data_IF_037703125530
#
_entry.id   IF_037703125530
#
_cell.length_a   1.000
_cell.length_b   1.000
_cell.length_c   1.000
_cell.angle_alpha   90.00
_cell.angle_beta   90.00
_cell.angle_gamma   90.00
#
_symmetry.space_group_name_H-M   'P 1'
#
loop_
_entity.id
_entity.type
_entity.pdbx_description
1 polymer ?
#
# COMPACT_ATOMS: atom_id res chain seq x y z
N UNK A 1 57.82 -33.77 -49.90
CA UNK A 1 57.94 -32.40 -48.81
C UNK A 1 57.75 -31.29 -49.57
N UNK A 2 56.68 -31.72 -51.26
CA UNK A 2 55.94 -30.34 -51.71
C UNK A 2 54.75 -30.33 -52.62
N UNK A 3 54.45 -31.53 -52.87
CA UNK A 3 53.19 -31.90 -53.41
C UNK A 3 52.23 -31.25 -52.19
N UNK A 4 52.22 -31.57 -51.22
CA UNK A 4 50.72 -31.48 -49.83
C UNK A 4 50.90 -29.24 -49.61
N UNK A 5 51.75 -28.41 -49.67
CA UNK A 5 51.52 -27.57 -50.00
C UNK A 5 50.79 -26.59 -50.74
N UNK A 6 51.02 -27.47 -52.13
CA UNK A 6 50.47 -26.88 -53.46
C UNK A 6 49.01 -27.22 -53.20
N UNK A 7 48.28 -28.07 -52.28
CA UNK A 7 47.02 -28.58 -52.53
C UNK A 7 46.54 -27.53 -51.45
N UNK A 8 46.90 -27.37 -50.39
CA UNK A 8 46.45 -26.21 -49.41
C UNK A 8 45.77 -24.97 -50.02
N UNK A 9 46.93 -24.11 -50.91
CA UNK A 9 47.02 -23.00 -51.37
C UNK A 9 45.69 -22.82 -52.75
N UNK A 10 45.40 -23.87 -53.37
CA UNK A 10 44.20 -23.96 -54.34
C UNK A 10 43.27 -24.19 -53.50
N UNK A 11 42.94 -24.74 -52.56
CA UNK A 11 41.55 -24.56 -51.77
C UNK A 11 41.21 -23.04 -51.53
N UNK A 12 41.99 -22.43 -50.87
CA UNK A 12 41.61 -21.32 -50.12
C UNK A 12 41.67 -19.99 -51.66
N UNK A 13 41.65 -20.38 -52.84
CA UNK A 13 41.32 -19.42 -53.95
C UNK A 13 40.23 -19.74 -54.39
N UNK A 14 39.04 -20.85 -54.13
CA UNK A 14 38.21 -21.69 -54.67
C UNK A 14 37.05 -20.19 -54.55
N UNK A 15 36.46 -19.83 -54.68
CA UNK A 15 35.77 -18.23 -54.09
C UNK A 15 34.46 -19.70 -53.96
N UNK A 16 33.79 -20.78 -54.36
CA UNK A 16 32.89 -21.49 -54.18
C UNK A 16 33.18 -22.48 -52.86
N UNK A 17 34.20 -22.47 -52.67
CA UNK A 17 34.76 -23.02 -51.18
C UNK A 17 34.98 -21.41 -49.67
N UNK A 18 35.08 -20.43 -50.33
CA UNK A 18 35.52 -19.33 -49.32
C UNK A 18 33.53 -19.05 -49.08
N UNK A 19 32.74 -18.86 -49.91
CA UNK A 19 31.40 -18.86 -49.98
C UNK A 19 31.22 -19.42 -49.20
N UNK A 20 31.15 -20.92 -48.80
CA UNK A 20 31.09 -21.89 -48.17
C UNK A 20 31.36 -21.98 -47.01
N UNK A 21 32.54 -21.57 -46.75
CA UNK A 21 33.16 -21.53 -44.98
C UNK A 21 32.60 -19.91 -44.88
N UNK A 22 32.52 -18.63 -45.45
CA UNK A 22 31.54 -17.64 -44.92
C UNK A 22 30.21 -18.17 -44.64
N UNK A 23 29.39 -18.52 -45.28
CA UNK A 23 28.17 -19.28 -44.55
C UNK A 23 28.08 -19.91 -43.83
N UNK A 24 28.89 -21.36 -43.57
CA UNK A 24 29.01 -21.92 -42.03
C UNK A 24 29.51 -20.90 -41.27
N UNK A 25 30.45 -19.60 -41.08
CA UNK A 25 30.98 -18.93 -40.06
C UNK A 25 29.63 -18.08 -39.47
N UNK A 26 28.85 -17.90 -40.79
CA UNK A 26 27.52 -16.74 -40.57
C UNK A 26 26.82 -17.81 -39.93
N UNK A 27 26.12 -19.01 -40.54
CA UNK A 27 25.36 -20.12 -39.82
C UNK A 27 25.92 -20.32 -37.92
N UNK A 28 26.92 -20.73 -37.72
CA UNK A 28 27.76 -20.58 -36.39
C UNK A 28 27.87 -19.62 -35.54
N UNK A 29 27.43 -18.12 -36.38
CA UNK A 29 27.71 -16.87 -35.67
C UNK A 29 26.03 -16.66 -35.25
N UNK A 30 25.09 -16.68 -36.15
CA UNK A 30 23.71 -16.81 -35.86
C UNK A 30 23.24 -17.95 -34.52
N UNK A 31 23.99 -19.24 -34.90
CA UNK A 31 23.38 -20.24 -33.63
C UNK A 31 24.08 -19.76 -32.43
N UNK A 32 25.16 -19.16 -32.12
CA UNK A 32 26.13 -18.89 -31.03
C UNK A 32 25.98 -17.54 -30.38
N UNK A 33 25.24 -16.80 -30.91
CA UNK A 33 25.34 -15.33 -30.81
C UNK A 33 24.19 -14.97 -29.48
N UNK A 34 22.90 -15.99 -29.77
CA UNK A 34 22.25 -15.89 -28.33
C UNK A 34 22.73 -16.98 -27.40
N UNK A 35 23.56 -17.50 -27.47
CA UNK A 35 24.04 -18.12 -26.57
C UNK A 35 25.48 -17.50 -25.55
N UNK A 36 25.99 -16.47 -26.62
CA UNK A 36 27.04 -15.50 -25.84
C UNK A 36 26.80 -14.20 -25.63
N UNK A 37 25.49 -13.99 -25.98
CA UNK A 37 24.92 -12.60 -25.37
C UNK A 37 23.49 -12.43 -24.66
N UNK A 38 23.37 -13.76 -23.91
CA UNK A 38 22.37 -13.64 -23.13
C UNK A 38 22.53 -12.61 -22.04
N UNK A 39 21.96 -11.94 -21.87
CA UNK A 39 21.67 -10.74 -20.75
C UNK A 39 21.65 -11.31 -19.27
N UNK A 40 22.49 -11.07 -18.46
CA UNK A 40 22.31 -11.60 -16.92
C UNK A 40 22.38 -10.50 -16.17
N UNK A 41 21.81 -11.27 -14.94
CA UNK A 41 21.06 -10.42 -14.06
C UNK A 41 19.46 -10.48 -13.73
N UNK A 42 19.11 -9.57 -12.79
CA UNK A 42 17.99 -9.71 -12.65
C UNK A 42 17.28 -8.49 -12.68
N UNK A 43 16.29 -8.29 -12.86
CA UNK A 43 15.32 -6.40 -12.64
C UNK A 43 14.71 -6.51 -11.45
N UNK A 44 14.99 -4.90 -11.21
CA UNK A 44 14.26 -4.85 -9.41
C UNK A 44 12.29 -4.50 -10.25
N UNK A 45 11.94 -5.51 -9.56
CA UNK A 45 10.50 -5.63 -10.25
C UNK A 45 9.71 -4.62 -9.27
N UNK A 46 9.99 -4.22 -7.55
CA UNK A 46 9.72 -3.93 -6.62
C UNK A 46 10.57 -3.20 -5.64
N UNK A 47 10.48 -1.92 -5.37
CA UNK A 47 11.21 -1.69 -4.53
C UNK A 47 10.57 -0.93 -2.86
N UNK A 48 10.24 -2.01 -2.04
CA UNK A 48 9.67 -1.43 -0.83
C UNK A 48 10.00 -0.16 -0.70
N UNK A 49 8.66 1.00 -0.02
CA UNK A 49 9.02 1.96 0.51
C UNK A 49 9.54 1.82 1.88
N UNK A 50 10.30 1.14 2.63
CA UNK A 50 10.96 1.07 3.80
C UNK A 50 11.91 0.38 3.21
N UNK A 51 12.60 0.39 2.38
CA UNK A 51 13.75 -0.28 2.15
C UNK A 51 14.73 1.03 1.93
N UNK A 52 15.69 0.80 2.95
CA UNK A 52 16.84 1.37 2.85
C UNK A 52 17.99 1.06 2.21
N UNK A 53 17.42 2.02 0.73
CA UNK A 53 18.27 1.13 -0.08
C UNK A 53 18.71 2.75 -0.98
N UNK A 54 20.18 2.80 -1.27
CA UNK A 54 20.64 3.68 -1.83
C UNK A 54 21.26 3.49 -3.29
N UNK A 55 21.20 4.66 -3.79
CA UNK A 55 20.85 4.27 -5.75
C UNK A 55 20.53 3.29 -6.14
N UNK A 56 19.22 2.89 -5.84
CA UNK A 56 18.43 1.50 -6.19
C UNK A 56 16.77 1.90 -6.78
N UNK A 57 16.68 1.61 -7.87
CA UNK A 57 14.66 2.28 -8.64
C UNK A 57 14.77 0.73 -8.44
N UNK A 58 13.34 0.96 -9.11
CA UNK A 58 12.52 -0.35 -9.90
C UNK A 58 13.09 -0.03 -11.68
N UNK A 59 12.88 -1.12 -11.79
CA UNK A 59 13.91 -1.47 -13.32
C UNK A 59 15.14 -1.54 -13.64
N UNK A 60 15.88 -1.16 -12.32
CA UNK A 60 17.17 -1.50 -12.47
C UNK A 60 17.89 -2.52 -12.63
N UNK A 61 18.70 -2.90 -12.86
CA UNK A 61 19.27 -4.25 -13.28
C UNK A 61 20.45 -4.51 -12.20
N UNK A 62 20.08 -5.72 -11.49
CA UNK A 62 21.40 -6.24 -10.23
C UNK A 62 21.84 -7.13 -11.00
N UNK A 63 23.03 -6.96 -10.79
CA UNK A 63 24.54 -8.38 -11.69
C UNK A 63 25.12 -8.61 -10.25
N UNK A 64 24.94 -7.92 -9.04
CA UNK A 64 25.68 -8.73 -7.97
C UNK A 64 24.83 -7.89 -6.64
N UNK A 65 24.94 -8.96 -5.80
CA UNK A 65 24.75 -8.64 -4.37
C UNK A 65 25.89 -9.96 -3.33
N UNK A 66 26.26 -8.53 -2.59
CA UNK A 66 27.36 -9.01 -1.66
C UNK A 66 28.55 -9.79 -2.35
N UNK A 67 29.17 -9.28 -3.67
CA UNK A 67 29.87 -10.03 -4.35
C UNK A 67 29.65 -11.33 -5.03
N UNK A 68 28.66 -12.11 -4.97
CA UNK A 68 27.81 -12.92 -5.56
C UNK A 68 27.48 -12.47 -6.87
N UNK A 69 27.84 -13.31 -7.73
CA UNK A 69 27.31 -12.63 -8.91
C UNK A 69 25.44 -13.15 -9.21
N UNK A 70 24.52 -12.42 -9.89
CA UNK A 70 23.37 -12.55 -10.04
C UNK A 70 22.98 -12.96 -11.36
N UNK A 71 22.55 -14.07 -11.68
CA UNK A 71 22.39 -14.61 -13.40
C UNK A 71 20.83 -14.77 -13.54
N UNK A 72 19.79 -15.22 -12.33
CA UNK A 72 18.53 -14.98 -12.41
C UNK A 72 18.25 -14.85 -10.89
N UNK A 73 16.74 -14.91 -10.89
CA UNK A 73 15.95 -14.80 -9.44
C UNK A 73 16.30 -16.24 -8.22
N UNK A 74 16.47 -17.30 -8.64
CA UNK A 74 17.03 -18.60 -8.04
C UNK A 74 18.31 -18.04 -7.45
N UNK A 75 19.17 -17.38 -8.28
CA UNK A 75 20.51 -17.00 -7.88
C UNK A 75 20.72 -16.06 -6.70
N UNK A 76 19.68 -14.99 -7.27
CA UNK A 76 19.02 -13.54 -6.17
C UNK A 76 18.74 -14.10 -4.80
N UNK A 77 17.95 -15.15 -4.87
CA UNK A 77 17.04 -15.60 -3.54
C UNK A 77 18.37 -16.09 -2.80
N UNK A 78 19.20 -16.82 -3.23
CA UNK A 78 20.72 -17.74 -2.71
C UNK A 78 21.42 -16.85 -1.90
N UNK A 79 21.56 -15.63 -2.61
CA UNK A 79 22.57 -14.75 -2.35
C UNK A 79 22.11 -14.28 -1.37
N UNK A 80 20.46 -13.83 -0.50
CA UNK A 80 20.17 -13.40 0.91
C UNK A 80 19.50 -14.28 1.00
N UNK A 81 20.11 -15.58 1.02
CA UNK A 81 19.06 -16.72 2.06
C UNK A 81 19.98 -16.73 3.57
N UNK A 82 20.97 -16.01 3.74
CA UNK A 82 21.88 -16.05 5.21
C UNK A 82 21.52 -14.50 5.42
N UNK A 83 21.26 -13.63 4.85
CA UNK A 83 20.95 -12.16 5.07
C UNK A 83 20.33 -11.74 6.21
N UNK A 84 20.17 -11.52 7.27
CA UNK A 84 19.47 -11.12 8.88
C UNK A 84 19.03 -9.68 8.64
N UNK A 85 17.97 -9.64 9.70
CA UNK A 85 17.44 -8.07 9.82
C UNK A 85 18.63 -7.83 10.05
N UNK A 86 18.84 -5.94 9.24
CA UNK A 86 19.93 -4.77 9.48
C UNK A 86 21.25 -5.31 9.32
N UNK A 87 21.68 -6.18 8.61
CA UNK A 87 22.35 -6.23 7.83
C UNK A 87 22.67 -5.33 6.71
N UNK A 88 23.82 -5.05 6.51
CA UNK A 88 24.12 -3.95 5.02
C UNK A 88 24.75 -4.95 3.78
N UNK A 89 23.81 -4.73 2.80
CA UNK A 89 23.80 -5.40 1.85
C UNK A 89 24.21 -4.54 0.34
N UNK A 90 25.23 -5.25 0.05
CA UNK A 90 26.19 -4.17 -1.28
C UNK A 90 25.90 -5.11 -2.37
N UNK A 91 25.25 -4.13 -3.74
CA UNK A 91 24.55 -4.61 -5.11
C UNK A 91 25.39 -3.67 -5.86
N UNK A 92 25.49 -4.54 -7.03
CA UNK A 92 25.80 -3.63 -8.27
C UNK A 92 23.96 -3.17 -9.03
N UNK A 93 23.93 -2.36 -9.07
CA UNK A 93 22.67 -1.94 -9.88
C UNK A 93 22.96 -0.75 -11.09
N UNK A 94 22.50 -1.75 -12.69
CA UNK A 94 23.30 -1.03 -13.90
C UNK A 94 24.22 -0.82 -13.93
N UNK A 95 25.15 -2.04 -12.87
CA UNK A 95 26.71 -1.89 -12.72
C UNK A 95 27.33 -0.65 -12.27
N UNK A 96 26.65 0.27 -11.30
CA UNK A 96 26.83 1.11 -10.39
C UNK A 96 26.75 0.41 -9.18
N UNK A 97 27.45 1.15 -8.26
CA UNK A 97 27.46 0.59 -6.48
C UNK A 97 26.42 1.39 -6.06
N UNK A 98 25.28 0.41 -5.71
CA UNK A 98 23.99 0.67 -4.54
C UNK A 98 24.30 -0.24 -3.42
N UNK A 99 23.55 -0.15 -2.65
CA UNK A 99 23.35 -0.47 -1.35
C UNK A 99 22.04 -0.80 -0.88
N UNK A 100 21.55 -1.89 0.17
CA UNK A 100 20.43 -1.64 0.72
C UNK A 100 21.14 -2.50 2.30
N UNK A 101 19.88 -2.01 3.67
CA UNK A 101 20.02 -2.71 4.65
C UNK A 101 18.84 -3.17 4.67
N UNK A 102 18.79 -4.70 5.02
CA UNK A 102 17.86 -5.74 5.43
C UNK A 102 16.78 -5.45 6.17
N UNK A 103 15.82 -5.69 5.56
CA UNK A 103 14.50 -5.38 6.31
C UNK A 103 14.28 -6.27 7.39
N UNK A 104 14.11 -7.70 6.84
CA UNK A 104 14.13 -8.83 7.80
C UNK A 104 14.85 -10.11 7.07
N UNK A 105 14.80 -10.97 7.97
CA UNK A 105 15.43 -12.29 7.85
C UNK A 105 15.19 -12.25 6.12
N UNK A 106 16.31 -12.53 5.08
CA UNK A 106 16.37 -12.76 3.90
C UNK A 106 15.25 -11.74 2.72
N UNK A 107 14.75 -10.86 3.73
CA UNK A 107 14.53 -9.78 2.96
C UNK A 107 15.17 -8.55 2.97
N UNK A 108 15.61 -7.67 1.64
CA UNK A 108 16.78 -6.57 1.76
C UNK A 108 15.58 -5.42 1.09
N UNK A 109 14.51 -5.57 0.95
CA UNK A 109 13.54 -4.83 0.99
C UNK A 109 13.02 -4.12 -0.69
N UNK A 110 13.57 -5.06 -1.49
CA UNK A 110 13.31 -5.31 -2.81
C UNK A 110 12.82 -6.81 -3.27
N UNK A 111 12.03 -6.64 -4.39
CA UNK A 111 11.83 -7.93 -5.31
C UNK A 111 12.61 -7.44 -6.68
N UNK A 112 12.48 -8.69 -7.13
CA UNK A 112 13.29 -9.19 -8.35
C UNK A 112 12.43 -9.86 -9.28
N UNK A 113 12.69 -10.24 -10.84
CA UNK A 113 12.31 -10.76 -11.67
C UNK A 113 13.62 -10.79 -12.52
N UNK A 114 13.38 -12.09 -13.29
CA UNK A 114 14.58 -12.35 -14.37
C UNK A 114 14.30 -11.41 -15.46
N UNK A 115 15.32 -11.47 -16.27
CA UNK A 115 15.56 -10.12 -17.52
C UNK A 115 15.13 -10.82 -18.60
N UNK A 116 14.06 -10.40 -19.13
CA UNK A 116 13.64 -10.92 -20.45
C UNK A 116 14.58 -10.96 -21.68
N UNK A 117 14.83 -12.23 -22.47
CA UNK A 117 15.69 -12.73 -23.15
C UNK A 117 15.21 -11.61 -24.32
N UNK A 118 14.49 -11.10 -24.27
CA UNK A 118 13.75 -10.14 -25.83
C UNK A 118 13.17 -8.91 -25.11
N UNK A 119 13.13 -7.62 -26.06
CA UNK A 119 12.25 -6.41 -25.44
C UNK A 119 10.97 -7.27 -26.08
N UNK A 120 10.69 -7.63 -26.27
CA UNK A 120 9.08 -8.30 -25.91
C UNK A 120 8.83 -8.16 -24.66
N UNK A 121 7.50 -7.57 -24.12
CA UNK A 121 6.77 -7.95 -23.04
C UNK A 121 5.81 -8.79 -23.38
N UNK A 122 5.74 -9.65 -22.26
CA UNK A 122 4.71 -11.01 -22.23
C UNK A 122 3.64 -11.10 -21.77
N UNK A 123 2.97 -11.67 -21.23
CA UNK A 123 1.97 -11.94 -20.17
C UNK A 123 2.56 -12.71 -19.11
N UNK A 124 1.95 -12.42 -18.17
CA UNK A 124 1.82 -13.52 -16.94
C UNK A 124 2.24 -14.86 -16.99
N UNK A 125 1.84 -15.24 -18.11
CA UNK A 125 1.74 -16.51 -18.55
C UNK A 125 2.99 -16.97 -18.89
N UNK A 126 4.04 -16.13 -19.45
CA UNK A 126 4.87 -16.24 -20.16
C UNK A 126 6.21 -16.31 -18.61
N UNK A 127 5.66 -14.19 -18.70
CA UNK A 127 7.06 -14.16 -17.60
C UNK A 127 6.77 -14.48 -16.14
N UNK A 128 5.84 -15.73 -15.61
CA UNK A 128 5.20 -15.89 -13.97
C UNK A 128 4.90 -14.70 -13.32
N UNK A 129 4.32 -15.52 -12.16
CA UNK A 129 3.72 -14.58 -11.10
C UNK A 129 2.53 -14.76 -10.90
N UNK A 130 2.05 -14.35 -9.70
CA UNK A 130 0.25 -14.54 -9.23
C UNK A 130 -0.70 -13.57 -10.11
N UNK A 131 -1.98 -14.71 -10.19
CA UNK A 131 -2.96 -13.93 -10.93
C UNK A 131 -4.07 -14.43 -9.62
N UNK A 132 -4.71 -13.29 -8.92
CA UNK A 132 -5.65 -13.11 -8.01
C UNK A 132 -6.88 -12.44 -8.57
N UNK A 133 -8.44 -13.06 -8.53
CA UNK A 133 -9.59 -12.92 -9.09
C UNK A 133 -10.09 -12.51 -7.82
N UNK A 134 -10.72 -11.26 -8.09
CA UNK A 134 -11.54 -10.62 -6.51
C UNK A 134 -12.98 -10.32 -6.89
N UNK A 135 -13.49 -10.95 -5.75
CA UNK A 135 -14.97 -10.58 -5.90
C UNK A 135 -15.56 -9.64 -5.07
N UNK A 136 -16.49 -8.53 -5.13
CA UNK A 136 -17.03 -7.96 -4.34
C UNK A 136 -18.03 -8.96 -2.83
N UNK A 137 -17.82 -8.31 -1.87
CA UNK A 137 -18.74 -8.85 -0.62
C UNK A 137 -19.78 -9.22 -0.57
N UNK A 138 -20.79 -8.51 -1.49
CA UNK A 138 -22.04 -8.08 -1.63
C UNK A 138 -22.67 -8.91 -3.18
N UNK A 139 -23.68 -9.16 -2.91
CA UNK A 139 -24.53 -9.43 -4.88
C UNK A 139 -24.88 -8.32 -5.61
N UNK A 140 -24.92 -7.09 -4.53
CA UNK A 140 -26.12 -5.68 -5.74
C UNK A 140 -24.53 -4.83 -5.83
N UNK A 141 -23.88 -5.10 -6.74
CA UNK A 141 -23.02 -4.32 -7.08
C UNK A 141 -23.04 -3.73 -8.70
N UNK A 142 -23.29 -2.85 -9.17
CA UNK A 142 -23.28 -2.14 -10.56
C UNK A 142 -21.53 -2.06 -11.23
N UNK A 143 -21.37 -2.43 -12.73
CA UNK A 143 -20.38 -2.30 -13.16
C UNK A 143 -19.71 -1.01 -12.99
N UNK A 144 -20.43 -0.25 -12.95
CA UNK A 144 -19.69 1.23 -12.72
C UNK A 144 -18.96 1.31 -11.37
N UNK A 145 -19.72 0.72 -10.57
CA UNK A 145 -18.79 0.24 -9.23
C UNK A 145 -17.36 -0.56 -9.45
N UNK A 146 -17.99 -1.46 -10.01
CA UNK A 146 -16.47 -2.09 -10.88
C UNK A 146 -15.36 -1.57 -11.06
N UNK A 147 -15.69 -1.11 -12.25
CA UNK A 147 -14.80 -0.35 -12.76
C UNK A 147 -14.21 0.81 -12.13
N UNK A 148 -14.67 1.43 -10.97
CA UNK A 148 -14.40 2.33 -9.90
C UNK A 148 -13.60 1.83 -9.21
N UNK A 149 -13.93 0.54 -8.71
CA UNK A 149 -13.11 -0.40 -7.72
C UNK A 149 -11.79 -0.52 -8.03
N UNK A 150 -11.57 -1.16 -9.67
CA UNK A 150 -10.44 -1.16 -10.02
C UNK A 150 -9.88 0.20 -10.53
N UNK A 151 -9.94 1.18 -10.94
CA UNK A 151 -9.64 2.08 -10.98
C UNK A 151 -8.54 2.35 -9.45
N UNK A 152 -9.76 2.77 -8.53
CA UNK A 152 -8.60 2.72 -6.85
C UNK A 152 -7.68 1.71 -6.99
N UNK A 153 -7.87 0.25 -6.95
CA UNK A 153 -6.87 -0.31 -7.11
C UNK A 153 -5.37 -0.04 -7.89
N UNK A 154 -5.89 0.50 -8.97
CA UNK A 154 -4.73 0.73 -9.56
C UNK A 154 -4.23 1.91 -9.65
N UNK A 155 -4.78 2.82 -8.80
CA UNK A 155 -4.19 4.33 -8.17
C UNK A 155 -3.16 3.62 -6.78
N UNK A 156 -3.69 3.05 -6.40
CA UNK A 156 -2.89 2.29 -5.25
C UNK A 156 -1.58 1.91 -5.01
N UNK A 157 -2.06 0.83 -6.16
CA UNK A 157 -0.71 0.01 -7.03
C UNK A 157 0.30 0.77 -7.32
N UNK A 158 0.08 2.17 -7.90
CA UNK A 158 1.43 2.91 -8.74
C UNK A 158 1.32 3.59 -7.68
N UNK A 159 0.38 3.97 -6.83
CA UNK A 159 1.47 4.83 -5.26
C UNK A 159 1.67 4.35 -4.65
N UNK A 160 1.72 2.82 -4.41
CA UNK A 160 2.64 1.97 -4.08
C UNK A 160 4.19 1.95 -4.78
N UNK A 161 4.16 2.17 -5.83
CA UNK A 161 5.26 1.85 -6.88
C UNK A 161 5.59 1.13 -7.71
N UNK A 162 4.11 0.41 -7.52
CA UNK A 162 4.47 -1.19 -8.15
C UNK A 162 4.05 -1.18 -9.92
N UNK A 163 5.27 -0.87 -10.17
CA UNK A 163 5.04 -0.90 -11.95
C UNK A 163 4.54 -2.40 -12.72
N UNK A 164 4.82 -3.51 -12.16
CA UNK A 164 4.33 -5.21 -12.37
C UNK A 164 2.85 -5.50 -12.54
N UNK A 165 2.29 -4.45 -11.80
CA UNK A 165 0.73 -4.90 -11.25
C UNK A 165 -0.47 -4.41 -12.08
N UNK A 166 -1.18 -5.49 -13.15
CA UNK A 166 -1.91 -5.30 -13.85
C UNK A 166 -3.55 -5.23 -12.81
N UNK A 167 -4.26 -4.24 -13.05
CA UNK A 167 -5.86 -4.55 -12.16
C UNK A 167 -6.48 -4.24 -13.80
N UNK A 168 -7.69 -5.61 -14.04
CA UNK A 168 -8.09 -5.49 -14.63
C UNK A 168 -9.82 -5.69 -14.43
N UNK A 169 -11.06 -5.28 -15.02
CA UNK A 169 -12.46 -5.56 -14.28
C UNK A 169 -12.66 -6.58 -15.55
N UNK A 170 -13.39 -7.82 -14.79
CA UNK A 170 -13.63 -8.91 -15.71
C UNK A 170 -15.41 -8.64 -15.80
N UNK A 171 -16.39 -8.73 -16.42
CA UNK A 171 -17.90 -8.81 -16.91
C UNK A 171 -18.47 -7.44 -15.35
N UNK A 172 -19.46 -8.09 -15.03
CA UNK A 172 -19.57 -6.98 -13.93
C UNK A 172 -19.22 -7.41 -12.52
N UNK A 173 -18.99 -8.21 -11.81
CA UNK A 173 -18.39 -8.42 -10.41
C UNK A 173 -17.11 -9.01 -10.29
N UNK A 174 -16.13 -8.86 -11.31
CA UNK A 174 -14.76 -9.37 -11.10
C UNK A 174 -13.67 -8.95 -11.15
N UNK A 175 -12.70 -8.44 -10.54
CA UNK A 175 -11.20 -7.71 -11.02
C UNK A 175 -10.22 -8.90 -10.69
N UNK A 176 -9.52 -8.62 -11.91
CA UNK A 176 -8.31 -9.84 -12.26
C UNK A 176 -7.13 -8.52 -11.58
N UNK A 177 -5.92 -9.06 -10.53
CA UNK A 177 -4.85 -8.01 -10.71
C UNK A 177 -3.68 -9.20 -11.13
N UNK A 178 -2.69 -9.12 -11.96
CA UNK A 178 -1.68 -9.93 -12.16
C UNK A 178 -0.95 -8.93 -11.44
N UNK A 179 0.13 -10.11 -10.79
CA UNK A 179 1.42 -9.26 -10.66
C UNK A 179 2.70 -10.41 -10.12
N UNK A 180 3.85 -9.66 -10.81
CA UNK A 180 5.27 -10.33 -11.08
C UNK A 180 5.35 -10.44 -9.15
N UNK A 181 6.20 -11.45 -8.90
CA UNK A 181 6.69 -11.39 -7.64
C UNK A 181 6.10 -10.80 -6.46
N UNK A 182 4.89 -10.68 -6.22
CA UNK A 182 4.11 -10.39 -5.12
C UNK A 182 3.20 -11.94 -4.88
N UNK A 183 2.93 -11.93 -3.38
CA UNK A 183 2.18 -13.42 -2.93
C UNK A 183 0.41 -12.75 -3.17
N UNK A 184 -0.26 -13.67 -2.89
CA UNK A 184 -1.47 -13.33 -2.89
C UNK A 184 -1.98 -12.93 -1.58
N UNK A 185 -1.29 -13.19 -0.73
CA UNK A 185 -1.60 -12.41 0.68
C UNK A 185 -1.07 -11.18 1.15
N UNK A 186 0.07 -10.55 0.39
CA UNK A 186 0.72 -9.51 0.06
C UNK A 186 -0.17 -8.28 -0.49
N UNK A 187 -1.09 -8.71 -1.71
CA UNK A 187 -2.20 -8.42 -2.99
C UNK A 187 -3.56 -8.00 -1.64
N UNK A 188 -3.79 -9.15 -0.86
CA UNK A 188 -4.66 -8.80 0.31
C UNK A 188 -4.91 -7.88 1.55
N UNK A 189 -3.73 -7.97 1.58
CA UNK A 189 -2.99 -7.02 3.08
C UNK A 189 -2.70 -5.30 2.92
N UNK A 190 -2.24 -5.57 1.24
CA UNK A 190 -2.17 -3.87 0.86
C UNK A 190 -2.88 -3.46 0.11
N UNK A 191 -3.50 -4.17 -0.76
CA UNK A 191 -4.30 -3.88 -2.21
C UNK A 191 -5.49 -3.72 -1.92
N UNK A 192 -5.86 -4.89 -1.47
CA UNK A 192 -7.36 -5.31 -1.34
C UNK A 192 -8.22 -5.16 -0.12
N UNK A 193 -7.49 -3.70 0.83
CA UNK A 193 -8.51 -3.19 1.79
C UNK A 193 -9.34 -2.42 1.69
N UNK A 194 -10.69 -1.91 1.96
CA UNK A 194 -11.45 -0.95 1.53
C UNK A 194 -10.76 0.56 2.02
N UNK A 195 -10.50 0.41 2.82
CA UNK A 195 -9.76 1.92 3.06
C UNK A 195 -10.66 2.79 3.39
N UNK A 196 -11.69 2.21 4.18
CA UNK A 196 -12.67 2.98 4.57
C UNK A 196 -12.34 4.58 5.64
N UNK A 197 -11.43 5.34 5.81
CA UNK A 197 -11.45 6.44 7.16
C UNK A 197 -12.94 6.81 7.59
N UNK A 198 -12.61 7.05 8.48
CA UNK A 198 -13.59 8.13 9.19
C UNK A 198 -13.16 8.63 10.49
N UNK A 199 -12.36 9.64 10.53
CA UNK A 199 -12.86 10.62 12.04
C UNK A 199 -14.08 11.20 12.93
N UNK A 200 -14.41 10.50 13.85
CA UNK A 200 -15.20 10.62 14.67
C UNK A 200 -14.64 11.51 15.93
N UNK A 201 -15.37 11.86 16.46
CA UNK A 201 -15.30 13.35 17.98
C UNK A 201 -16.04 11.90 18.55
N UNK A 202 -15.45 11.60 20.23
CA UNK A 202 -16.07 10.21 21.17
C UNK A 202 -16.17 11.24 22.45
N UNK A 203 -17.32 11.35 22.61
CA UNK A 203 -17.71 11.65 23.64
C UNK A 203 -18.56 11.50 24.79
N UNK A 204 -18.11 11.00 25.76
CA UNK A 204 -18.36 10.49 26.98
C UNK A 204 -19.57 11.15 27.68
N UNK A 205 -20.93 10.46 27.84
CA UNK A 205 -21.53 10.79 28.81
C UNK A 205 -21.63 10.46 30.05
N UNK A 206 -21.83 11.18 30.77
CA UNK A 206 -22.19 10.86 32.51
C UNK A 206 -23.85 11.13 32.44
N UNK A 207 -24.45 10.47 33.14
CA UNK A 207 -25.45 10.61 33.66
C UNK A 207 -25.75 11.08 35.02
N UNK A 208 -26.54 11.62 35.73
CA UNK A 208 -26.72 12.29 36.77
C UNK A 208 -28.41 12.52 36.99
N UNK A 209 -29.02 11.49 37.83
CA UNK A 209 -30.86 11.45 37.85
C UNK A 209 -31.02 11.10 35.76
N UNK A 210 -30.32 9.98 35.29
CA UNK A 210 -30.88 9.93 34.30
C UNK A 210 -30.19 11.36 33.03
N UNK A 211 -29.87 12.29 33.33
CA UNK A 211 -29.84 13.18 32.53
C UNK A 211 -28.27 13.62 32.25
N UNK A 212 -28.09 13.63 30.91
CA UNK A 212 -26.81 14.38 30.68
C UNK A 212 -26.64 15.62 29.56
N UNK A 213 -26.07 16.18 28.88
CA UNK A 213 -25.88 16.74 28.03
C UNK A 213 -25.12 16.31 26.82
N UNK A 214 -25.55 16.87 25.47
CA UNK A 214 -24.48 16.68 24.33
C UNK A 214 -24.52 18.31 23.55
N UNK A 215 -23.18 18.70 23.76
CA UNK A 215 -23.14 20.14 23.14
C UNK A 215 -22.35 19.90 21.69
N UNK A 216 -23.62 20.86 21.35
CA UNK A 216 -23.25 20.88 19.68
C UNK A 216 -23.45 22.16 18.68
N UNK A 217 -21.89 23.83 18.80
CA UNK A 217 -22.28 24.73 18.60
C UNK A 217 -22.96 25.64 19.43
N UNK A 218 -21.83 25.10 20.69
CA UNK A 218 -21.85 25.72 21.94
C UNK A 218 -23.40 25.95 22.28
N UNK A 219 -24.46 24.95 21.84
CA UNK A 219 -25.54 24.65 22.50
C UNK A 219 -26.12 23.28 23.39
N UNK A 220 -26.36 23.31 24.01
CA UNK A 220 -26.99 22.01 25.09
C UNK A 220 -28.09 21.56 24.79
N UNK A 221 -27.93 20.16 24.23
CA UNK A 221 -28.95 19.22 23.96
C UNK A 221 -29.36 18.26 25.31
N UNK A 222 -30.43 18.37 25.85
CA UNK A 222 -31.08 17.42 26.81
C UNK A 222 -30.57 16.11 25.89
N UNK A 223 -30.21 14.92 27.19
CA UNK A 223 -30.40 13.26 26.71
C UNK A 223 -30.58 12.63 28.08
N UNK A 224 -31.89 12.32 27.80
CA UNK A 224 -31.72 11.10 28.62
C UNK A 224 -31.62 9.73 28.64
N UNK A 225 -31.56 8.95 29.87
CA UNK A 225 -31.07 7.89 29.69
C UNK A 225 -32.93 6.91 30.58
N UNK A 226 -33.19 5.98 29.11
CA UNK A 226 -34.00 5.28 30.04
C UNK A 226 -34.13 3.52 29.41
N UNK A 227 -33.94 3.18 30.70
CA UNK A 227 -33.54 1.96 30.69
C UNK A 227 -32.09 1.97 29.88
N UNK A 228 -31.98 0.79 28.59
CA UNK A 228 -30.49 0.70 27.78
C UNK A 228 -30.76 1.64 26.88
N UNK A 229 -31.65 3.01 26.74
CA UNK A 229 -31.92 3.20 25.57
C UNK A 229 -30.91 4.88 25.58
N UNK A 230 -30.72 5.65 24.63
CA UNK A 230 -31.27 7.73 24.97
C UNK A 230 -32.33 7.92 24.21
N UNK A 231 -32.76 8.42 25.03
CA UNK A 231 -33.78 9.69 24.70
C UNK A 231 -33.51 11.10 24.45
N UNK A 232 -33.28 11.23 22.86
CA UNK A 232 -32.85 12.47 22.07
C UNK A 232 -33.89 13.05 21.63
N UNK A 233 -34.47 14.46 21.84
CA UNK A 233 -35.52 15.14 20.70
C UNK A 233 -36.61 14.37 21.19
N UNK A 234 -36.97 13.57 21.94
CA UNK A 234 -38.30 12.59 22.27
C UNK A 234 -38.04 11.29 21.93
N UNK A 235 -37.17 11.13 20.97
CA UNK A 235 -37.17 9.56 20.48
C UNK A 235 -35.94 8.47 20.86
N UNK A 236 -36.58 7.36 20.72
CA UNK A 236 -35.23 6.52 21.38
C UNK A 236 -34.29 5.73 20.51
N UNK A 237 -33.29 5.84 21.36
CA UNK A 237 -31.99 5.26 20.20
C UNK A 237 -31.52 3.89 20.97
N UNK A 238 -30.92 3.27 20.76
CA UNK A 238 -30.58 1.89 21.05
C UNK A 238 -29.11 2.26 20.77
N UNK A 239 -28.01 1.23 21.35
CA UNK A 239 -26.56 0.74 20.84
C UNK A 239 -26.91 0.73 19.24
N UNK A 240 -25.84 0.95 18.45
CA UNK A 240 -25.63 1.27 17.48
C UNK A 240 -26.72 1.91 16.38
N UNK A 241 -27.63 2.36 17.10
CA UNK A 241 -28.61 3.37 16.22
C UNK A 241 -27.71 5.23 16.16
N UNK A 242 -28.41 5.52 15.10
CA UNK A 242 -27.61 6.42 15.03
C UNK A 242 -29.07 8.17 15.28
N UNK A 243 -28.77 9.19 15.75
CA UNK A 243 -29.45 10.42 15.29
C UNK A 243 -28.73 11.60 15.07
N UNK A 244 -29.27 12.83 14.66
CA UNK A 244 -28.78 13.81 14.91
C UNK A 244 -28.73 15.17 15.16
N UNK A 245 -28.43 16.17 15.99
CA UNK A 245 -28.04 17.23 16.63
C UNK A 245 -27.09 18.31 15.99
N UNK A 246 -27.91 19.63 15.53
CA UNK A 246 -27.13 20.63 14.85
C UNK A 246 -26.54 20.59 13.62
N UNK A 247 -27.27 19.17 12.66
CA UNK A 247 -26.48 18.99 11.58
C UNK A 247 -25.53 18.05 11.29
N UNK A 248 -25.19 17.25 13.16
CA UNK A 248 -24.34 16.67 12.98
C UNK A 248 -25.01 14.98 13.61
N UNK A 249 -24.50 14.25 12.42
CA UNK A 249 -24.74 12.42 12.71
C UNK A 249 -23.51 11.98 13.93
N UNK A 250 -24.80 11.39 15.25
CA UNK A 250 -23.98 10.58 16.34
C UNK A 250 -24.28 9.17 16.33
N UNK A 251 -23.35 8.20 16.59
CA UNK A 251 -23.49 6.97 16.83
C UNK A 251 -23.38 6.49 18.01
N UNK A 252 -23.87 5.59 18.73
CA UNK A 252 -24.22 5.23 20.24
C UNK A 252 -23.66 3.94 19.86
N UNK A 253 -22.26 4.18 20.55
CA UNK A 253 -21.41 3.09 20.68
C UNK A 253 -21.48 2.16 22.05
N UNK A 254 -21.60 2.66 22.89
CA UNK A 254 -21.83 2.36 24.30
C UNK A 254 -22.93 2.33 25.48
N UNK A 255 -23.69 2.04 25.74
CA UNK A 255 -24.81 2.33 27.01
C UNK A 255 -24.63 1.56 28.47
N UNK A 256 -24.58 1.87 29.63
CA UNK A 256 -24.62 1.53 30.87
C UNK A 256 -25.65 2.22 31.53
N UNK A 257 -25.46 1.44 32.90
CA UNK A 257 -26.79 2.26 33.62
C UNK A 257 -26.32 3.70 34.20
N UNK A 258 -24.90 3.97 33.76
CA UNK A 258 -24.54 5.58 34.12
C UNK A 258 -24.03 5.98 33.25
N UNK A 259 -23.33 5.33 32.18
CA UNK A 259 -22.49 6.23 30.87
C UNK A 259 -22.62 5.80 29.70
N UNK A 260 -22.54 6.60 29.08
CA UNK A 260 -22.68 6.16 27.10
C UNK A 260 -21.48 6.91 26.43
N UNK A 261 -21.35 6.09 25.29
CA UNK A 261 -20.31 6.45 24.55
C UNK A 261 -21.28 7.39 23.02
N UNK A 262 -21.12 8.36 22.60
CA UNK A 262 -21.40 9.10 21.46
C UNK A 262 -20.56 9.06 20.71
N UNK A 263 -20.48 8.57 18.90
CA UNK A 263 -19.64 8.68 18.03
C UNK A 263 -19.97 10.40 17.22
N UNK A 264 -19.35 11.52 17.35
CA UNK A 264 -20.07 12.67 16.40
C UNK A 264 -19.46 12.45 14.88
N UNK A 265 -19.71 12.27 13.85
CA UNK A 265 -19.11 11.62 12.38
C UNK A 265 -18.42 13.42 12.17
N UNK A 266 -17.46 13.68 12.18
CA UNK A 266 -16.55 15.09 11.83
C UNK A 266 -16.23 14.79 10.21
N UNK A 267 -15.55 13.55 9.76
CA UNK A 267 -15.45 13.77 8.36
C UNK A 267 -14.89 12.14 7.87
N UNK A 268 -14.79 12.04 6.89
CA UNK A 268 -14.88 10.80 6.09
C UNK A 268 -13.28 10.90 4.89
N UNK A 269 -12.77 9.75 4.50
CA UNK A 269 -11.96 9.53 3.33
C UNK A 269 -12.57 10.64 2.22
N UNK A 270 -13.70 10.94 1.96
CA UNK A 270 -14.11 11.83 0.85
C UNK A 270 -14.07 13.16 1.44
N UNK A 271 -13.90 13.83 2.62
CA UNK A 271 -13.33 15.18 3.04
C UNK A 271 -12.29 15.81 2.77
N UNK A 272 -11.02 14.47 2.50
CA UNK A 272 -9.58 14.31 2.40
C UNK A 272 -9.43 15.11 1.31
N UNK A 273 -8.80 16.19 1.07
CA UNK A 273 -8.56 17.22 -0.40
C UNK A 273 -7.03 16.55 -1.19
N UNK A 274 -6.22 16.09 0.16
CA UNK A 274 -4.71 15.79 -0.28
C UNK A 274 -4.27 15.04 1.11
N UNK A 275 -3.18 14.84 1.19
CA UNK A 275 -2.36 13.58 2.31
C UNK A 275 -0.72 14.32 1.66
N UNK A 276 -0.35 15.70 2.74
CA UNK A 276 1.44 15.75 2.81
C UNK A 276 2.25 14.86 3.20
N UNK A 277 2.69 14.66 1.94
CA UNK A 277 4.43 13.61 2.12
C UNK A 277 5.20 13.91 2.30
N UNK A 278 5.22 15.30 2.38
CA UNK A 278 6.57 15.67 2.06
C UNK A 278 7.40 16.02 3.77
N UNK A 279 9.22 15.54 3.80
CA UNK A 279 9.72 15.70 5.33
C UNK A 279 9.10 16.95 6.06
N UNK A 280 8.60 18.07 5.45
CA UNK A 280 8.23 19.33 6.95
C UNK A 280 6.48 18.64 7.08
N UNK A 281 6.00 17.57 6.81
CA UNK A 281 4.88 17.50 7.24
C UNK A 281 4.36 15.61 7.85
N UNK A 282 5.68 15.50 7.32
CA UNK A 282 5.15 13.66 7.04
C UNK A 282 6.43 12.75 7.42
N UNK A 283 6.51 11.86 8.63
CA UNK A 283 7.77 11.52 9.06
C UNK A 283 7.68 10.70 10.30
N UNK A 284 8.71 9.48 10.33
CA UNK A 284 8.50 8.71 11.77
C UNK A 284 9.83 9.03 12.77
N UNK A 285 9.71 9.46 13.91
CA UNK A 285 10.39 9.87 15.01
C UNK A 285 10.76 8.71 16.17
N UNK A 286 11.82 8.95 16.46
CA UNK A 286 11.72 7.51 17.75
C UNK A 286 10.74 7.98 18.74
N UNK A 287 10.25 6.89 19.60
CA UNK A 287 9.71 7.44 21.07
C UNK A 287 9.94 6.32 21.50
N UNK A 288 9.95 6.30 23.34
CA UNK A 288 10.62 5.92 24.67
C UNK A 288 10.38 3.84 24.33
N UNK A 289 9.23 3.12 23.50
CA UNK A 289 9.42 2.20 23.40
C UNK A 289 9.01 1.62 21.90
N UNK A 290 9.25 2.36 21.06
CA UNK A 290 9.05 2.42 19.63
C UNK A 290 9.20 3.47 18.63
N UNK A 291 8.48 3.75 17.90
CA UNK A 291 8.13 4.66 16.84
C UNK A 291 7.37 5.40 16.79
N UNK A 292 7.40 6.75 16.58
CA UNK A 292 5.70 7.11 16.36
C UNK A 292 5.96 8.04 14.42
N UNK A 293 4.73 7.68 13.77
CA UNK A 293 4.93 8.41 12.59
C UNK A 293 4.05 9.28 12.97
N UNK A 294 4.07 10.62 11.96
CA UNK A 294 3.05 11.54 11.71
C UNK A 294 3.17 11.73 10.28
N UNK A 295 1.68 12.25 9.71
CA UNK A 295 1.87 13.21 8.80
C UNK A 295 0.38 13.74 8.69
N UNK A 296 0.71 15.35 7.71
CA UNK A 296 -0.69 15.88 7.55
C UNK A 296 -1.56 15.42 6.46
N UNK A 297 -2.60 15.77 6.78
CA UNK A 297 -3.89 15.84 5.61
C UNK A 297 -4.52 17.25 5.74
N UNK A 298 -4.97 17.37 4.71
CA UNK A 298 -6.10 18.72 4.41
C UNK A 298 -6.90 17.92 3.85
N UNK A 299 -7.81 18.75 4.57
CA UNK A 299 -9.77 18.39 5.08
C UNK A 299 -10.45 19.57 3.90
N UNK A 300 -11.47 19.38 3.65
CA UNK A 300 -12.79 20.21 2.76
C UNK A 300 -12.94 21.45 4.54
N UNK A 301 -13.27 22.36 3.77
CA UNK A 301 -14.03 23.23 4.51
C UNK A 301 -14.79 23.13 5.93
N UNK A 302 -16.36 21.93 4.69
CA UNK A 302 -17.20 21.79 5.50
C UNK A 302 -16.74 20.45 6.26
N UNK A 303 -15.74 19.54 6.13
CA UNK A 303 -15.47 18.85 7.54
C UNK A 303 -14.61 19.76 8.87
N UNK A 304 -13.82 20.52 8.59
CA UNK A 304 -13.63 21.66 9.25
C UNK A 304 -14.51 22.62 10.22
N UNK A 305 -15.60 22.94 9.43
CA UNK A 305 -16.75 23.25 9.99
C UNK A 305 -17.16 22.37 10.84
N UNK A 306 -17.87 20.94 10.67
CA UNK A 306 -18.17 20.07 11.10
C UNK A 306 -17.58 20.02 12.72
N UNK A 307 -15.91 19.71 12.75
CA UNK A 307 -14.99 20.20 13.63
C UNK A 307 -15.39 20.84 14.60
N UNK A 308 -15.18 22.44 13.65
CA UNK A 308 -15.52 23.37 14.90
C UNK A 308 -16.71 23.39 15.50
N UNK A 309 -17.81 22.90 14.96
CA UNK A 309 -19.12 22.67 15.59
C UNK A 309 -19.21 21.74 16.43
N UNK A 310 -18.61 20.65 16.54
CA UNK A 310 -18.54 19.57 17.81
C UNK A 310 -18.06 20.27 18.48
N UNK A 311 -16.93 20.81 18.38
CA UNK A 311 -16.20 21.21 19.68
C UNK A 311 -16.64 22.34 20.37
N UNK A 312 -17.10 23.39 19.54
CA UNK A 312 -17.43 24.42 19.94
C UNK A 312 -18.19 24.42 21.52
N UNK A 313 -17.60 25.11 22.68
CA UNK A 313 -18.45 24.87 23.64
C UNK A 313 -18.36 23.93 24.63
N UNK A 314 -17.68 22.75 24.27
CA UNK A 314 -17.36 21.35 24.87
C UNK A 314 -16.83 22.13 26.11
N UNK A 315 -16.94 21.32 27.81
CA UNK A 315 -15.93 21.39 28.86
C UNK A 315 -14.56 20.63 29.01
N UNK A 316 -13.69 21.86 29.33
CA UNK A 316 -12.32 21.68 29.36
C UNK A 316 -11.64 20.93 31.08
N UNK A 317 -10.42 20.17 30.70
CA UNK A 317 -9.87 19.94 32.07
C UNK A 317 -8.17 20.11 31.50
N UNK A 318 -7.60 20.95 32.73
CA UNK A 318 -6.10 21.05 32.49
C UNK A 318 -5.79 19.59 33.09
N UNK A 319 -4.65 19.70 32.45
CA UNK A 319 -3.51 18.25 33.04
C UNK A 319 -2.51 18.44 31.79
N UNK A 320 -1.56 18.31 32.58
CA UNK A 320 0.23 18.18 32.10
C UNK A 320 0.57 19.80 31.21
N UNK A 321 0.19 21.12 32.02
CA UNK A 321 0.55 21.90 31.62
C UNK A 321 -0.64 22.44 30.52
N UNK A 322 -1.77 21.70 30.11
CA UNK A 322 -2.55 22.24 28.71
C UNK A 322 -4.21 22.13 29.40
N UNK A 323 -4.73 22.74 28.63
CA UNK A 323 -5.72 22.49 28.73
C UNK A 323 -6.27 21.56 27.70
N UNK A 324 -7.22 20.62 27.68
CA UNK A 324 -8.16 19.57 26.57
C UNK A 324 -9.80 19.79 26.91
N UNK A 325 -9.81 19.41 25.65
CA UNK A 325 -11.94 18.97 25.79
C UNK A 325 -11.79 17.96 25.91
N UNK A 326 -13.10 17.69 26.76
CA UNK A 326 -13.54 16.38 27.05
C UNK A 326 -13.52 15.55 25.78
N UNK A 327 -14.19 15.17 24.79
CA UNK A 327 -14.03 14.88 23.76
C UNK A 327 -12.87 14.42 23.15
N UNK A 328 -12.57 13.03 22.63
CA UNK A 328 -11.30 12.76 21.56
C UNK A 328 -11.61 12.47 20.09
N UNK A 329 -10.72 13.22 19.29
CA UNK A 329 -10.69 12.51 18.21
C UNK A 329 -10.04 11.41 17.71
N UNK A 330 -11.44 10.51 17.64
CA UNK A 330 -11.11 9.26 17.43
C UNK A 330 -11.07 8.82 15.74
N UNK A 331 -10.04 8.56 15.20
CA UNK A 331 -9.79 7.88 13.68
C UNK A 331 -9.79 6.48 13.76
N UNK A 332 -10.70 6.16 12.54
CA UNK A 332 -11.34 4.89 12.46
C UNK A 332 -10.66 4.52 10.82
N UNK A 333 -10.44 3.25 10.69
CA UNK A 333 -9.73 2.56 9.23
C UNK A 333 -10.60 1.38 8.92
N UNK A 334 -11.40 1.06 8.39
CA UNK A 334 -12.29 -0.37 8.26
C UNK A 334 -13.30 -0.32 9.13
N UNK A 335 -13.91 0.98 9.95
CA UNK A 335 -14.25 0.64 11.39
C UNK A 335 -13.79 0.38 12.53
N UNK A 336 -12.29 -0.14 12.68
CA UNK A 336 -11.49 -0.20 13.67
C UNK A 336 -10.56 1.12 13.89
N UNK A 337 -10.86 1.30 15.13
CA UNK A 337 -9.87 2.47 15.61
C UNK A 337 -8.60 2.45 15.32
N UNK A 338 -8.11 3.23 14.73
CA UNK A 338 -6.33 3.14 14.39
C UNK A 338 -5.62 4.42 15.36
N UNK A 339 -6.32 5.27 15.71
CA UNK A 339 -5.54 6.86 16.51
C UNK A 339 -6.66 6.91 18.01
N UNK A 340 -6.62 7.97 18.26
CA UNK A 340 -7.24 8.62 19.51
C UNK A 340 -6.26 10.00 20.04
N UNK A 341 -6.85 11.39 20.02
CA UNK A 341 -6.00 12.33 20.02
C UNK A 341 -7.03 13.36 20.99
N UNK A 342 -6.72 13.74 22.03
CA UNK A 342 -6.74 14.78 22.51
C UNK A 342 -6.52 16.51 22.13
N UNK A 343 -8.37 16.83 21.99
CA UNK A 343 -7.86 18.00 21.67
C UNK A 343 -7.55 19.35 22.19
N UNK A 344 -6.68 20.39 22.60
CA UNK A 344 -6.69 21.38 23.42
C UNK A 344 -7.87 22.06 23.18
N UNK A 345 -7.79 22.93 24.08
CA UNK A 345 -9.24 23.63 24.21
C UNK A 345 -9.20 24.69 23.60
N UNK A 346 -8.07 25.55 23.22
CA UNK A 346 -7.50 26.35 22.42
C UNK A 346 -8.01 25.75 20.89
N UNK A 347 -8.27 25.07 20.51
CA UNK A 347 -8.84 24.69 18.97
C UNK A 347 -10.22 24.15 19.13
N UNK A 348 -11.01 24.49 19.96
CA UNK A 348 -12.59 23.75 20.38
C UNK A 348 -12.82 24.63 19.52
N UNK A 349 -14.22 24.75 18.74
CA UNK A 349 -14.50 25.68 17.96
C UNK A 349 -14.24 26.36 16.43
N UNK A 350 -12.84 26.07 16.18
CA UNK A 350 -11.65 26.44 15.27
C UNK A 350 -11.96 25.65 14.00
N UNK A 351 -12.12 26.47 13.11
CA UNK A 351 -12.19 25.58 11.48
C UNK A 351 -11.04 25.17 11.19
N UNK A 352 -10.50 23.56 11.52
CA UNK A 352 -8.53 23.60 11.28
C UNK A 352 -9.04 22.59 9.83
N UNK A 353 -8.39 23.47 8.68
CA UNK A 353 -7.94 22.40 7.75
C UNK A 353 -6.80 20.91 7.46
N UNK A 354 -6.23 20.95 8.36
CA UNK A 354 -5.01 20.62 8.13
C UNK A 354 -4.79 20.17 9.80
N UNK A 355 -5.81 19.09 10.00
CA UNK A 355 -4.99 17.92 11.10
C UNK A 355 -3.62 17.34 10.54
N UNK A 356 -3.48 16.77 11.99
CA UNK A 356 -2.30 15.83 11.86
C UNK A 356 -2.34 14.86 11.96
N UNK A 357 -2.04 13.23 11.35
CA UNK A 357 -2.40 12.15 11.98
C UNK A 357 -1.34 11.11 12.29
N UNK A 358 -1.16 10.62 13.59
CA UNK A 358 -0.37 10.31 14.13
C UNK A 358 -0.46 8.69 14.78
N UNK A 359 0.33 7.75 14.78
CA UNK A 359 0.34 6.15 15.41
C UNK A 359 1.36 5.90 15.73
N UNK A 360 1.97 4.91 15.95
CA UNK A 360 3.00 4.50 16.97
C UNK A 360 3.29 3.10 16.61
N UNK A 361 4.74 2.27 16.09
CA UNK A 361 4.82 0.41 16.17
C UNK A 361 6.15 0.48 17.14
N UNK A 362 6.33 -0.34 17.09
CA UNK A 362 7.84 -1.17 18.19
C UNK A 362 8.57 -0.87 16.58
N UNK A 363 8.46 -0.88 15.88
CA UNK A 363 9.88 -1.14 15.17
C UNK A 363 9.42 0.36 13.89
N UNK A 364 10.90 0.49 13.22
CA UNK A 364 10.89 1.66 12.31
C UNK A 364 9.90 1.24 11.12
N UNK A 365 10.16 0.17 10.84
CA UNK A 365 10.00 -0.36 9.43
C UNK A 365 7.99 -1.08 9.57
N UNK A 366 7.81 -1.29 10.67
CA UNK A 366 6.38 -1.36 10.71
C UNK A 366 6.11 0.14 11.23
N UNK A 367 6.17 0.92 11.75
CA UNK A 367 5.97 2.44 11.54
C UNK A 367 5.34 2.99 10.25
N UNK A 368 6.86 2.50 9.20
CA UNK A 368 7.04 3.06 8.16
C UNK A 368 5.96 2.54 7.33
N UNK A 369 5.86 1.30 7.27
CA UNK A 369 4.84 0.67 6.32
C UNK A 369 3.67 1.02 7.18
N UNK A 370 3.17 1.17 8.22
CA UNK A 370 1.61 1.74 8.19
C UNK A 370 1.22 3.34 7.97
N UNK A 371 2.42 4.05 7.92
CA UNK A 371 2.61 5.31 7.72
C UNK A 371 1.94 5.11 5.59
N UNK A 372 3.01 4.72 5.20
CA UNK A 372 2.69 4.57 4.03
C UNK A 372 1.35 3.91 3.61
N UNK A 373 1.03 3.06 3.97
CA UNK A 373 -0.28 1.95 4.03
C UNK A 373 -1.73 3.31 4.01
N UNK A 374 -1.40 4.04 5.02
CA UNK A 374 -2.99 4.89 5.29
C UNK A 374 -1.99 6.14 4.64
N UNK A 375 -1.33 6.86 4.19
CA UNK A 375 -1.09 7.44 2.95
C UNK A 375 -1.53 7.55 2.07
N UNK A 376 -1.41 5.73 1.72
CA UNK A 376 -1.89 5.59 -0.10
C UNK A 376 -3.17 5.57 -0.02
N UNK A 377 -3.81 5.01 1.22
CA UNK A 377 -5.10 5.07 1.33
C UNK A 377 -6.10 6.40 1.16
N UNK A 378 -5.62 7.01 2.15
CA UNK A 378 -6.35 8.33 2.43
C UNK A 378 -6.19 8.87 0.69
N UNK A 379 -4.97 8.81 -0.28
CA UNK A 379 -4.72 9.43 -1.57
C UNK A 379 -5.52 9.40 -2.40
N UNK A 380 -5.66 7.29 -2.63
CA UNK A 380 -6.46 6.69 -3.29
C UNK A 380 -7.99 6.66 -3.17
N UNK A 381 -8.66 6.58 -2.10
CA UNK A 381 -9.64 7.10 -1.46
C UNK A 381 -10.00 5.47 -1.23
N UNK A 382 -11.64 5.20 -0.76
CA UNK A 382 -11.82 4.23 -0.20
C UNK A 382 -12.80 3.11 -1.46
N UNK A 383 -12.44 2.22 -1.33
CA UNK A 383 -13.33 0.99 -2.43
C UNK A 383 -15.02 1.40 -2.22
N UNK A 384 -15.58 1.76 -3.43
CA UNK A 384 -16.95 1.12 -2.95
C UNK A 384 -17.43 0.14 -2.78
N UNK A 385 -17.11 -0.49 -3.11
CA UNK A 385 -17.21 -2.52 -2.21
C UNK A 385 -16.53 -2.99 -1.70
N UNK A 386 -16.61 -3.78 -0.73
CA UNK A 386 -15.62 -4.60 -0.18
C UNK A 386 -15.05 -6.00 -0.72
N UNK A 387 -14.26 -6.40 -1.28
CA UNK A 387 -13.99 -7.08 -1.94
C UNK A 387 -13.12 -8.54 -1.09
N UNK A 388 -13.44 -9.82 -1.97
CA UNK A 388 -12.75 -11.00 -1.21
C UNK A 388 -12.02 -11.43 -2.44
N UNK A 389 -10.95 -12.13 -1.77
CA UNK A 389 -10.08 -13.40 -2.77
C UNK A 389 -11.14 -14.56 -3.15
N UNK A 390 -11.12 -14.39 -4.29
CA UNK A 390 -12.37 -15.49 -5.07
C UNK A 390 -10.84 -16.99 -5.40
N UNK A 391 -9.84 -16.53 -6.05
CA UNK A 391 -9.17 -17.39 -6.62
C UNK A 391 -7.77 -16.87 -6.77
N UNK A 392 -6.42 -17.80 -6.49
CA UNK A 392 -4.99 -17.48 -6.36
C UNK A 392 -4.37 -18.17 -7.48
N UNK A 393 -3.83 -18.01 -8.39
CA UNK A 393 -3.06 -18.80 -9.49
C UNK A 393 -1.69 -18.44 -9.12
N UNK A 394 -0.72 -19.31 -9.20
CA UNK A 394 0.70 -18.84 -9.10
C UNK A 394 0.82 -19.46 -10.82
N UNK A 395 1.41 -18.96 -12.00
CA UNK A 395 2.24 -19.09 -12.96
C UNK A 395 3.23 -19.25 -12.59
N UNK A 396 4.40 -20.27 -12.94
CA UNK A 396 5.61 -20.61 -12.67
C UNK A 396 6.40 -20.49 -14.28
N UNK A 397 7.85 -19.64 -14.25
CA UNK A 397 8.27 -19.19 -15.54
C UNK A 397 8.64 -20.28 -16.68
N UNK A 398 9.05 -21.52 -15.88
CA UNK A 398 9.09 -22.90 -16.78
C UNK A 398 7.98 -23.16 -17.27
N UNK A 399 6.87 -23.11 -17.20
CA UNK A 399 5.64 -23.13 -17.70
C UNK A 399 5.69 -22.54 -19.13
N UNK A 400 5.82 -21.07 -18.96
CA UNK A 400 5.37 -20.42 -19.92
C UNK A 400 6.73 -20.43 -20.93
N UNK A 401 7.92 -20.60 -20.30
CA UNK A 401 9.04 -20.96 -21.25
C UNK A 401 8.97 -22.66 -22.47
N UNK A 402 7.98 -23.52 -22.05
CA UNK A 402 7.39 -24.43 -22.50
C UNK A 402 7.26 -23.97 -23.72
N UNK A 403 6.13 -23.18 -23.87
CA UNK A 403 5.31 -22.18 -24.90
C UNK A 403 6.16 -21.94 -25.69
N UNK A 404 7.28 -21.16 -25.57
CA UNK A 404 8.12 -20.50 -26.43
C UNK A 404 8.68 -21.51 -27.01
N UNK A 405 8.95 -22.69 -26.66
CA UNK A 405 10.16 -23.18 -27.11
C UNK A 405 9.57 -24.88 -27.80
N UNK A 406 8.36 -24.63 -27.76
CA UNK A 406 7.45 -25.51 -28.81
C UNK A 406 7.08 -25.34 -30.21
N UNK A 407 7.29 -24.17 -30.45
CA UNK A 407 7.09 -24.21 -31.66
C UNK A 407 8.91 -23.39 -32.64
#
# INVERSE_FOLDING_TARGET
MVCEEAIQVKIWKDVRFITLVALLLLSAYFVLSPMVFKKTGVAVSFVNANADCAGLKAEDVITQVNGYHITDSTSFDQSISDVKAGDFVTLLSNNVPASCTATSDRDIGFTVRDLSATNLKFGIEIEGGTRVLLTPSTSNVTAAQIDETARILGERVNLFGLSDIRVTPIGSNLIQLEASGLSGGDIQNFLAKQGRFDGKLAEPLEFTDNNANIIVGGTSYPVTLVGSQLDVNGSLHSINSTFALGGINFQITNITNNSAIVLANIFSGNDITNVLTDPQHSGITPANSGYKFTFTVQVSKESADRFAKATEGQPASFSNGESYITPQLVLFLDEQPVSSLNIVSTLAGQSLTTPSIQGFKTTRDEAQNEMLRLETILRSGSLPVKLNIERVDTITQSEGSGLINST
#
